data_IF_061648331542
#
_entry.id   IF_061648331542
#
_cell.length_a   1.000
_cell.length_b   1.000
_cell.length_c   1.000
_cell.angle_alpha   90.00
_cell.angle_beta   90.00
_cell.angle_gamma   90.00
#
_symmetry.space_group_name_H-M   'P 1'
#
loop_
_entity.id
_entity.type
_entity.pdbx_description
1 polymer ?
#
# COMPACT_ATOMS: atom_id res chain seq x y z
N UNK A 1 -0.38 1.29 -8.23
CA UNK A 1 0.43 0.61 -8.90
C UNK A 1 1.04 -0.36 -7.85
N UNK A 2 1.03 -0.12 -6.31
CA UNK A 2 1.81 -1.19 -5.34
C UNK A 2 0.65 -2.20 -5.08
N UNK A 3 -0.66 -2.41 -5.25
CA UNK A 3 -1.37 -3.69 -5.01
C UNK A 3 -1.84 -4.50 -5.88
N UNK A 4 -1.44 -4.62 -7.66
CA UNK A 4 -2.00 -5.02 -8.12
C UNK A 4 -0.50 -6.12 -8.24
N UNK A 5 0.50 -5.82 -7.93
CA UNK A 5 2.09 -5.91 -8.37
C UNK A 5 2.59 -7.01 -6.56
N UNK A 6 1.95 -6.97 -5.61
CA UNK A 6 1.61 -7.35 -4.34
C UNK A 6 0.78 -8.43 -4.18
N UNK A 7 -0.05 -8.31 -4.61
CA UNK A 7 -1.05 -9.40 -4.83
C UNK A 7 -0.81 -10.77 -5.09
N UNK A 8 0.45 -11.14 -6.50
CA UNK A 8 1.12 -12.43 -6.07
C UNK A 8 1.71 -12.57 -4.92
N UNK A 9 2.51 -11.94 -4.08
CA UNK A 9 3.06 -12.45 -2.87
C UNK A 9 2.08 -12.64 -1.55
N UNK A 10 1.00 -11.80 -1.80
CA UNK A 10 0.17 -12.41 -0.69
C UNK A 10 -0.69 -13.66 -1.18
N UNK A 11 -0.87 -14.06 -2.60
CA UNK A 11 -1.66 -14.99 -3.02
C UNK A 11 -0.33 -16.04 -2.60
N UNK A 12 0.58 -16.13 -2.72
CA UNK A 12 1.76 -16.87 -2.66
C UNK A 12 1.87 -17.34 -1.44
N UNK A 13 1.87 -16.52 -0.08
CA UNK A 13 1.75 -17.18 1.31
C UNK A 13 0.65 -17.12 1.45
N UNK A 14 -0.79 -17.29 0.88
CA UNK A 14 -1.83 -17.58 1.45
C UNK A 14 -2.09 -19.15 1.02
N UNK A 15 -1.36 -19.69 -0.30
CA UNK A 15 -1.68 -20.91 -1.09
C UNK A 15 -0.49 -21.77 -0.86
N UNK A 16 0.47 -21.59 -0.97
CA UNK A 16 1.87 -22.24 -0.75
C UNK A 16 2.37 -22.43 0.64
N UNK A 17 2.27 -23.84 0.60
CA UNK A 17 2.91 -24.23 2.14
C UNK A 17 4.25 -24.40 1.66
N UNK A 18 5.29 -23.59 2.42
CA UNK A 18 6.30 -23.76 2.49
C UNK A 18 7.04 -24.28 3.93
N UNK A 19 8.60 -24.65 4.51
CA UNK A 19 9.43 -24.63 5.74
C UNK A 19 9.33 -23.30 6.27
N UNK A 20 9.49 -22.00 7.04
CA UNK A 20 9.80 -21.14 7.47
C UNK A 20 8.58 -19.94 7.04
N UNK A 21 7.55 -19.97 6.51
CA UNK A 21 6.29 -19.33 6.07
C UNK A 21 6.28 -18.59 6.95
N UNK A 22 5.83 -19.04 8.23
CA UNK A 22 5.65 -17.91 9.78
C UNK A 22 7.04 -17.29 10.25
N UNK A 23 8.01 -17.68 9.88
CA UNK A 23 9.25 -17.24 10.08
C UNK A 23 9.43 -15.95 9.15
N UNK A 24 8.93 -16.15 7.99
CA UNK A 24 9.23 -15.31 7.13
C UNK A 24 7.67 -13.85 7.27
N UNK A 25 6.71 -14.05 7.61
CA UNK A 25 5.79 -13.64 8.21
C UNK A 25 6.16 -12.24 9.47
N UNK A 26 6.63 -12.76 10.35
CA UNK A 26 7.63 -12.49 11.39
C UNK A 26 8.48 -11.28 10.71
N UNK A 27 9.58 -11.88 10.34
CA UNK A 27 10.50 -10.71 9.99
C UNK A 27 10.19 -9.85 8.98
N UNK A 28 8.82 -10.09 7.84
CA UNK A 28 8.42 -8.59 7.13
C UNK A 28 7.59 -8.25 8.26
N UNK A 29 6.56 -8.47 9.23
CA UNK A 29 6.81 -7.90 10.25
C UNK A 29 7.69 -6.92 11.18
N UNK A 30 8.98 -7.36 11.61
CA UNK A 30 9.99 -7.05 11.84
C UNK A 30 10.22 -5.49 11.56
N UNK A 31 10.36 -5.22 10.24
CA UNK A 31 10.66 -4.57 9.16
C UNK A 31 9.70 -3.10 9.55
N UNK A 32 8.62 -3.44 9.91
CA UNK A 32 7.86 -2.04 10.39
C UNK A 32 8.70 -1.36 12.07
N UNK A 33 8.66 -2.47 13.06
CA UNK A 33 9.77 -2.17 13.88
C UNK A 33 10.32 -0.94 14.03
N UNK A 34 10.99 -0.76 13.23
CA UNK A 34 12.09 0.78 12.38
C UNK A 34 11.56 1.76 12.05
N UNK A 35 11.63 2.82 12.94
CA UNK A 35 11.18 4.56 12.94
C UNK A 35 11.73 4.71 11.60
N UNK A 36 10.64 5.22 10.57
CA UNK A 36 11.06 5.93 9.70
C UNK A 36 12.01 7.61 9.60
N UNK A 37 11.87 7.85 10.72
CA UNK A 37 12.45 8.84 11.45
C UNK A 37 14.02 8.66 11.62
N UNK A 38 14.52 7.40 11.85
CA UNK A 38 15.64 6.92 11.71
C UNK A 38 16.29 6.68 10.51
N UNK A 39 15.10 5.95 9.69
CA UNK A 39 15.87 5.16 8.51
C UNK A 39 16.08 6.72 6.80
N UNK A 40 15.22 7.60 7.39
CA UNK A 40 15.22 8.97 6.60
C UNK A 40 16.68 9.45 6.26
N UNK A 41 17.13 9.98 6.95
CA UNK A 41 18.70 10.09 7.01
C UNK A 41 19.45 9.52 6.30
N UNK A 42 19.84 7.98 6.60
CA UNK A 42 20.90 7.39 5.63
C UNK A 42 19.76 7.22 4.54
N UNK A 43 18.42 6.93 4.16
CA UNK A 43 17.94 7.00 3.12
C UNK A 43 18.28 8.28 1.75
N UNK A 44 18.44 9.07 2.60
CA UNK A 44 18.76 10.55 1.36
C UNK A 44 20.17 10.76 1.48
N UNK A 45 20.94 10.15 1.97
CA UNK A 45 22.52 9.74 1.51
C UNK A 45 22.59 8.88 0.42
N UNK A 46 21.80 7.83 0.83
CA UNK A 46 22.41 6.22 -0.39
C UNK A 46 21.28 7.46 -1.65
N UNK A 47 20.11 7.66 -1.44
CA UNK A 47 19.72 8.94 -2.75
C UNK A 47 20.44 9.52 -3.17
N UNK A 48 21.22 10.38 -2.69
CA UNK A 48 22.18 11.52 -3.28
C UNK A 48 23.23 10.63 -3.72
N UNK A 49 23.58 9.51 -3.29
CA UNK A 49 24.71 8.89 -4.12
C UNK A 49 24.39 8.29 -5.25
N UNK A 50 22.83 8.21 -5.18
CA UNK A 50 22.37 7.47 -6.63
C UNK A 50 22.22 8.60 -7.70
N UNK A 51 22.30 9.84 -7.01
CA UNK A 51 21.33 10.74 -8.61
C UNK A 51 19.76 10.84 -8.06
N UNK A 52 19.16 10.34 -7.29
CA UNK A 52 17.84 10.04 -6.82
C UNK A 52 17.17 10.72 -5.71
N UNK A 53 17.86 11.64 -5.54
CA UNK A 53 18.18 12.97 -4.15
C UNK A 53 16.37 13.78 -5.11
N UNK A 54 15.82 14.79 -3.97
CA UNK A 54 14.69 15.36 -4.90
C UNK A 54 14.07 14.59 -5.88
N UNK A 55 13.92 13.66 -6.01
CA UNK A 55 13.22 13.02 -6.71
C UNK A 55 11.83 12.36 -6.23
N UNK A 56 10.43 12.34 -6.94
CA UNK A 56 9.19 11.82 -6.63
C UNK A 56 9.57 9.90 -6.50
N UNK A 57 10.69 9.62 -7.46
CA UNK A 57 10.92 8.13 -7.60
C UNK A 57 11.63 7.56 -6.50
N UNK A 58 12.14 8.44 -5.80
CA UNK A 58 12.59 8.05 -4.26
C UNK A 58 11.65 7.77 -3.30
N UNK A 59 10.75 8.75 -3.35
CA UNK A 59 9.49 9.22 -2.23
C UNK A 59 8.75 7.75 -2.89
N UNK A 60 8.46 7.39 -3.97
CA UNK A 60 7.57 6.24 -3.71
C UNK A 60 8.49 4.86 -3.77
N UNK A 61 9.99 5.09 -3.79
CA UNK A 61 10.40 4.04 -3.57
C UNK A 61 10.63 3.37 -1.56
N UNK A 62 10.58 5.01 -1.28
CA UNK A 62 10.67 4.79 -0.06
C UNK A 62 8.82 4.19 0.57
N UNK A 63 7.90 4.84 0.09
CA UNK A 63 6.36 4.60 0.01
C UNK A 63 6.27 3.34 0.20
N UNK A 64 6.54 2.97 -0.65
CA UNK A 64 6.26 1.42 -1.44
C UNK A 64 7.44 0.59 -0.25
N UNK A 65 8.35 0.40 0.14
CA UNK A 65 9.08 -0.27 1.08
C UNK A 65 8.14 -0.21 2.48
N UNK A 66 7.85 1.10 2.78
CA UNK A 66 6.94 1.21 3.95
C UNK A 66 5.31 0.75 4.01
N UNK A 67 4.94 0.59 3.06
CA UNK A 67 3.75 -0.41 2.43
C UNK A 67 3.61 -2.04 2.62
N UNK A 68 4.75 -2.17 1.73
CA UNK A 68 4.95 -3.15 1.42
C UNK A 68 4.56 -4.91 2.31
N UNK A 69 5.11 -4.24 3.58
CA UNK A 69 4.86 -5.26 4.84
C UNK A 69 2.89 -5.66 5.18
N UNK A 70 2.49 -4.66 5.18
CA UNK A 70 1.25 -4.11 5.38
C UNK A 70 0.66 -4.95 4.49
N UNK A 71 1.21 -5.00 3.45
CA UNK A 71 0.03 -5.19 2.09
C UNK A 71 0.14 -6.69 1.88
N UNK A 72 1.29 -7.07 1.45
CA UNK A 72 2.01 -8.70 1.68
C UNK A 72 0.90 -9.76 3.16
N UNK A 73 0.81 -8.77 4.11
CA UNK A 73 -0.05 -9.81 5.39
C UNK A 73 -1.42 -9.41 5.04
N UNK A 74 -2.00 -8.55 4.56
CA UNK A 74 -3.31 -8.26 4.28
C UNK A 74 -3.84 -8.54 3.57
N UNK A 75 -2.77 -8.37 1.86
CA UNK A 75 -3.74 -9.20 0.88
C UNK A 75 -3.61 -11.01 0.58
N UNK A 76 -2.35 -11.60 1.51
CA UNK A 76 -2.50 -12.55 2.02
C UNK A 76 -3.49 -13.21 2.94
N UNK A 77 -4.36 -12.57 3.77
CA UNK A 77 -5.42 -12.88 5.11
C UNK A 77 -6.55 -12.72 3.37
N UNK A 78 -6.66 -11.72 3.06
CA UNK A 78 -7.82 -12.07 2.03
C UNK A 78 -8.17 -13.24 1.12
N UNK A 79 -6.76 -13.44 0.54
CA UNK A 79 -6.37 -15.04 -0.48
C UNK A 79 -6.62 -15.88 0.60
N UNK A 80 -7.09 -16.30 1.45
CA UNK A 80 -6.86 -17.53 2.56
C UNK A 80 -8.69 -17.04 2.66
N UNK A 81 -8.92 -16.02 2.94
CA UNK A 81 -10.66 -15.94 2.54
C UNK A 81 -11.69 -16.77 1.86
N UNK A 82 -10.77 -16.59 0.54
CA UNK A 82 -11.55 -17.31 -0.82
C UNK A 82 -11.21 -19.11 -0.94
N UNK A 83 -12.18 -19.24 -0.91
CA UNK A 83 -12.05 -20.84 -0.60
C UNK A 83 -11.16 -21.35 -1.64
N UNK A 84 -10.42 -22.52 -0.85
CA UNK A 84 -9.44 -23.41 -2.12
C UNK A 84 -10.31 -24.14 -3.19
N UNK A 85 -11.58 -24.82 -2.67
CA UNK A 85 -12.39 -25.78 -3.30
C UNK A 85 -12.52 -24.96 -4.55
N UNK A 86 -12.92 -23.96 -4.95
CA UNK A 86 -13.30 -22.87 -6.19
C UNK A 86 -11.78 -22.59 -7.26
N UNK A 87 -11.05 -22.65 -6.84
CA UNK A 87 -9.86 -22.70 -7.67
C UNK A 87 -9.51 -24.40 -7.80
N UNK A 88 -9.89 -25.56 -7.38
CA UNK A 88 -9.38 -26.89 -7.40
C UNK A 88 -10.87 -26.84 -8.39
N UNK A 89 -11.90 -26.64 -8.17
CA UNK A 89 -13.15 -27.06 -9.11
C UNK A 89 -12.73 -26.46 -10.65
N UNK A 90 -12.14 -25.34 -10.32
CA UNK A 90 -11.76 -24.68 -12.07
C UNK A 90 -10.88 -25.00 -12.87
N UNK A 91 -9.91 -25.85 -12.07
CA UNK A 91 -8.77 -26.83 -12.55
C UNK A 91 -9.28 -27.93 -12.58
N UNK A 92 -10.28 -28.41 -12.36
CA UNK A 92 -11.05 -30.13 -12.68
C UNK A 92 -11.52 -29.66 -14.05
N UNK A 93 -12.40 -28.61 -14.09
CA UNK A 93 -12.64 -27.88 -15.25
C UNK A 93 -11.84 -27.93 -16.54
N UNK A 94 -10.86 -28.01 -16.52
CA UNK A 94 -9.70 -27.77 -17.33
C UNK A 94 -9.27 -26.08 -17.54
N UNK A 95 -9.37 -25.06 -16.38
CA UNK A 95 -8.55 -24.24 -16.27
C UNK A 95 -7.56 -24.59 -15.54
N UNK A 96 -6.52 -23.57 -16.50
CA UNK A 96 -5.28 -23.82 -16.17
C UNK A 96 -4.72 -23.05 -14.53
N UNK A 97 -3.69 -23.18 -14.01
CA UNK A 97 -3.76 -22.28 -12.38
C UNK A 97 -3.87 -20.67 -12.77
N UNK A 98 -3.35 -20.07 -13.96
CA UNK A 98 -3.10 -18.93 -13.81
C UNK A 98 -4.47 -18.75 -14.43
N UNK A 99 -5.36 -19.48 -15.01
CA UNK A 99 -6.94 -19.26 -15.39
C UNK A 99 -7.81 -19.37 -14.41
N UNK A 100 -7.88 -19.83 -13.45
CA UNK A 100 -8.47 -20.03 -12.05
C UNK A 100 -8.25 -18.98 -11.48
N UNK A 101 -7.20 -18.48 -11.25
CA UNK A 101 -6.76 -17.07 -10.31
C UNK A 101 -6.99 -16.08 -11.03
N UNK A 102 -6.96 -15.85 -12.07
CA UNK A 102 -7.93 -14.75 -12.42
C UNK A 102 -9.00 -14.27 -12.89
N UNK A 103 -9.81 -15.51 -13.21
CA UNK A 103 -10.92 -15.77 -13.62
C UNK A 103 -12.17 -15.73 -12.55
N UNK A 104 -11.56 -16.60 -10.96
CA UNK A 104 -12.43 -16.73 -10.27
C UNK A 104 -11.59 -16.20 -8.55
N UNK A 105 -9.96 -16.73 -8.31
CA UNK A 105 -9.43 -15.88 -6.95
C UNK A 105 -9.60 -14.55 -7.29
N UNK A 106 -9.43 -13.81 -8.29
CA UNK A 106 -9.24 -12.35 -8.35
C UNK A 106 -10.30 -11.83 -7.92
N UNK A 107 -11.17 -12.04 -8.57
CA UNK A 107 -12.77 -10.97 -8.61
C UNK A 107 -13.27 -11.36 -7.42
N UNK A 108 -13.09 -12.69 -6.83
CA UNK A 108 -13.58 -12.60 -5.41
C UNK A 108 -12.96 -11.90 -4.22
N UNK A 109 -11.14 -11.95 -4.59
CA UNK A 109 -10.62 -11.30 -3.56
C UNK A 109 -10.66 -9.72 -4.08
N UNK A 110 -11.48 -9.15 -4.65
CA UNK A 110 -11.33 -8.21 -5.31
C UNK A 110 -11.88 -7.16 -4.11
N UNK A 111 -13.11 -6.75 -3.49
CA UNK A 111 -13.38 -6.38 -2.26
C UNK A 111 -12.38 -5.88 -1.25
N UNK A 112 -11.67 -7.46 -0.76
CA UNK A 112 -10.54 -7.20 0.44
C UNK A 112 -9.20 -6.55 -0.44
N UNK A 113 -9.17 -6.84 -1.90
CA UNK A 113 -7.93 -6.06 -1.87
C UNK A 113 -8.27 -4.28 -2.10
N UNK A 114 -9.34 -3.92 -2.70
CA UNK A 114 -9.44 -2.79 -2.74
C UNK A 114 -9.28 -1.75 -1.37
N UNK A 115 -10.09 -2.72 0.07
CA UNK A 115 -9.83 -2.13 1.17
C UNK A 115 -8.25 -2.55 1.43
N UNK A 116 -7.54 -3.02 1.25
CA UNK A 116 -6.18 -3.00 1.36
C UNK A 116 -5.81 -1.42 0.67
N UNK A 117 -5.89 -1.69 -0.77
CA UNK A 117 -5.72 -0.43 -1.43
C UNK A 117 -5.28 1.07 -0.83
N UNK A 118 -7.47 1.31 -0.12
CA UNK A 118 -7.48 2.41 0.54
C UNK A 118 -6.29 2.72 1.59
N UNK A 119 -6.44 1.30 2.62
CA UNK A 119 -5.05 1.68 3.82
C UNK A 119 -3.87 2.09 3.43
N UNK A 120 -3.42 1.45 1.94
CA UNK A 120 -2.17 1.78 1.49
C UNK A 120 -2.01 3.06 0.81
N UNK A 121 -3.09 3.42 0.39
CA UNK A 121 -3.01 5.04 -0.19
C UNK A 121 -3.03 6.30 1.22
N UNK A 122 -3.95 5.75 2.62
CA UNK A 122 -4.11 6.10 3.34
C UNK A 122 -2.95 6.71 4.21
N UNK A 123 -1.93 5.74 4.27
CA UNK A 123 -0.27 5.29 4.90
C UNK A 123 0.43 5.92 4.08
N UNK A 124 0.56 6.21 2.51
CA UNK A 124 1.50 7.19 1.82
C UNK A 124 0.87 8.07 2.03
N UNK A 125 -0.21 8.60 1.71
CA UNK A 125 -0.94 9.91 1.76
C UNK A 125 -0.65 10.84 3.16
N UNK A 126 -0.44 9.83 4.07
CA UNK A 126 -0.08 10.75 5.49
C UNK A 126 1.83 10.41 6.00
N UNK A 127 2.24 10.05 4.90
CA UNK A 127 3.62 9.94 4.82
C UNK A 127 3.94 11.96 4.66
N UNK A 128 4.84 12.13 5.59
CA UNK A 128 5.06 13.49 5.09
C UNK A 128 7.00 13.49 5.23
N UNK A 129 7.30 12.48 6.55
CA UNK A 129 8.77 12.78 7.26
C UNK A 129 9.66 12.18 6.47
N UNK A 130 9.31 11.32 5.95
CA UNK A 130 10.36 10.92 4.42
C UNK A 130 10.29 11.84 3.28
N UNK A 131 8.89 11.70 2.93
CA UNK A 131 9.27 13.02 1.74
C UNK A 131 9.77 14.16 2.08
N UNK A 132 10.05 14.93 3.45
CA UNK A 132 10.32 15.89 3.49
C UNK A 132 11.72 16.17 3.83
N UNK A 133 12.50 15.20 3.66
CA UNK A 133 14.35 14.77 3.93
C UNK A 133 14.56 14.56 2.63
N UNK A 134 13.70 13.45 2.04
CA UNK A 134 14.30 13.25 0.27
C UNK A 134 14.18 14.15 -0.48
N UNK A 135 13.19 15.19 -0.26
CA UNK A 135 12.92 16.43 -1.20
C UNK A 135 12.85 17.36 -0.84
N UNK A 136 13.53 18.49 -1.68
CA UNK A 136 13.71 19.85 -1.58
C UNK A 136 12.88 20.83 -2.66
N UNK A 137 12.61 20.81 -4.10
CA UNK A 137 11.76 21.34 -4.76
C UNK A 137 10.42 20.48 -5.16
N UNK A 138 10.41 19.14 -5.36
CA UNK A 138 9.83 18.03 -6.14
C UNK A 138 8.85 17.64 -4.89
N UNK A 139 8.08 18.38 -3.47
CA UNK A 139 7.91 17.96 -2.36
C UNK A 139 6.66 17.15 -2.30
N UNK A 140 6.07 16.08 -2.30
CA UNK A 140 4.67 15.44 -1.65
C UNK A 140 3.93 17.07 -1.74
N UNK A 141 2.51 16.90 -1.60
CA UNK A 141 1.83 18.08 -0.91
C UNK A 141 1.30 18.00 -0.09
N UNK A 142 1.63 16.78 1.10
CA UNK A 142 1.14 17.10 2.55
C UNK A 142 3.08 17.48 2.94
N UNK A 143 4.22 16.98 2.37
CA UNK A 143 5.40 17.55 2.50
C UNK A 143 5.48 19.34 2.61
N UNK A 144 4.71 19.53 1.58
CA UNK A 144 5.00 20.94 0.92
C UNK A 144 3.83 21.57 1.60
N UNK A 145 2.96 21.44 2.28
CA UNK A 145 1.96 21.74 3.21
C UNK A 145 2.85 21.81 4.60
N UNK A 146 3.37 21.02 5.37
CA UNK A 146 3.78 20.99 6.15
C UNK A 146 4.99 22.10 6.18
N UNK A 147 6.15 22.09 5.57
CA UNK A 147 7.19 23.00 5.35
C UNK A 147 6.93 24.38 5.04
N UNK A 148 5.72 24.91 4.78
CA UNK A 148 4.82 25.97 4.43
C UNK A 148 4.45 26.84 5.85
N UNK A 149 4.29 25.63 6.99
CA UNK A 149 3.50 26.27 8.38
C UNK A 149 4.21 27.50 8.96
N UNK A 150 5.15 26.84 9.52
CA UNK A 150 5.96 27.72 10.10
C UNK A 150 5.83 29.61 9.20
N UNK A 151 6.01 29.51 7.65
CA UNK A 151 6.07 31.38 7.12
C UNK A 151 4.67 31.36 6.67
N UNK A 152 3.93 30.09 6.69
CA UNK A 152 2.55 30.98 5.98
C UNK A 152 1.28 31.44 7.00
N UNK A 153 0.92 32.67 6.10
CA UNK A 153 -0.43 33.24 6.98
C UNK A 153 -1.45 31.77 7.25
N UNK A 154 -2.35 31.87 8.55
CA UNK A 154 -3.18 31.37 8.90
C UNK A 154 -4.44 30.60 7.99
N UNK A 155 -4.76 31.73 7.19
CA UNK A 155 -5.50 31.44 6.31
C UNK A 155 -5.26 30.16 4.96
N UNK A 156 -3.71 30.62 4.98
CA UNK A 156 -2.63 29.31 3.81
C UNK A 156 -2.84 28.09 4.70
N UNK A 157 -3.09 27.83 6.04
CA UNK A 157 -2.71 26.72 6.55
C UNK A 157 -4.14 25.88 6.89
N UNK A 158 -5.35 26.64 7.10
CA UNK A 158 -6.59 25.83 6.92
C UNK A 158 -7.06 25.83 5.63
N UNK A 159 -6.96 26.51 4.61
CA UNK A 159 -6.74 26.15 3.75
C UNK A 159 -5.83 24.82 2.69
N UNK A 160 -4.66 24.68 2.76
CA UNK A 160 -3.68 24.04 2.95
C UNK A 160 -4.15 22.13 3.52
N UNK A 161 -4.81 22.69 4.88
CA UNK A 161 -5.27 21.94 5.36
C UNK A 161 -6.70 20.85 4.86
N UNK A 162 -7.22 22.13 4.92
CA UNK A 162 -8.90 21.28 4.04
C UNK A 162 -7.92 20.81 2.76
N UNK A 163 -7.69 21.36 1.49
CA UNK A 163 -7.09 20.54 0.38
C UNK A 163 -6.64 19.09 0.28
N UNK A 164 -5.79 18.72 2.02
CA UNK A 164 -5.11 17.72 2.25
C UNK A 164 -6.32 16.52 2.62
N UNK A 165 -7.68 17.06 2.70
CA UNK A 165 -8.73 15.96 2.79
C UNK A 165 -9.42 15.66 1.54
N UNK A 166 -9.29 16.49 0.65
CA UNK A 166 -10.14 16.26 -0.71
C UNK A 166 -10.09 15.13 -1.34
N UNK A 167 -8.73 14.71 -1.31
CA UNK A 167 -8.21 13.58 -1.98
C UNK A 167 -8.49 12.20 -1.48
N UNK A 168 -8.20 12.01 0.13
CA UNK A 168 -8.62 11.22 0.59
C UNK A 168 -10.37 10.74 1.08
N UNK A 169 -10.75 11.96 0.61
CA UNK A 169 -12.33 11.74 0.56
C UNK A 169 -12.97 11.27 -0.64
N UNK A 170 -12.29 11.60 -1.77
CA UNK A 170 -12.48 11.22 -3.40
C UNK A 170 -12.38 9.78 -3.68
N UNK A 171 -11.00 9.26 -2.74
CA UNK A 171 -10.30 7.85 -2.83
C UNK A 171 -11.64 7.31 -2.10
N UNK A 172 -11.89 7.77 -0.90
CA UNK A 172 -12.78 6.61 -0.22
C UNK A 172 -14.39 6.52 -1.01
N UNK A 173 -14.82 7.55 -1.32
CA UNK A 173 -16.03 7.85 -2.11
C UNK A 173 -15.66 7.00 -3.49
N UNK A 174 -15.34 6.58 -4.21
CA UNK A 174 -14.80 5.88 -5.54
C UNK A 174 -14.75 3.92 -4.84
N UNK A 175 -13.80 3.94 -3.89
CA UNK A 175 -14.21 2.70 -3.56
C UNK A 175 -15.07 2.26 -2.63
N UNK A 176 -15.64 2.88 -2.22
CA UNK A 176 -16.88 2.45 -1.11
C UNK A 176 -17.81 1.36 -1.78
N UNK A 177 -18.20 1.75 -3.22
CA UNK A 177 -19.00 0.31 -3.88
C UNK A 177 -18.44 -1.20 -3.46
N UNK A 178 -16.77 -1.09 -3.59
CA UNK A 178 -16.10 -1.52 -3.20
C UNK A 178 -16.40 -2.36 -2.08
N UNK A 179 -16.48 -1.61 -0.97
CA UNK A 179 -16.44 -2.14 0.20
C UNK A 179 -17.83 -2.25 1.16
N UNK A 180 -19.05 -1.55 0.34
CA UNK A 180 -20.49 -2.04 0.85
C UNK A 180 -20.76 -3.13 0.01
N UNK A 181 -20.14 -3.96 -0.83
CA UNK A 181 -20.63 -5.42 -1.46
C UNK A 181 -20.33 -6.32 -0.08
N UNK A 182 -19.27 -6.05 0.73
CA UNK A 182 -18.30 -6.75 1.65
C UNK A 182 -19.58 -6.64 2.82
N UNK A 183 -20.24 -5.90 3.12
CA UNK A 183 -21.57 -6.13 4.20
C UNK A 183 -22.63 -6.13 3.71
N UNK A 184 -23.15 -5.96 2.41
CA UNK A 184 -24.56 -5.73 1.96
C UNK A 184 -25.14 -7.30 1.41
N UNK A 185 -23.71 -8.76 1.29
CA UNK A 185 -24.45 -9.92 1.42
C UNK A 185 -25.53 -10.60 2.26
N UNK A 186 -26.61 -9.59 2.37
CA UNK A 186 -28.07 -10.33 3.33
C UNK A 186 -28.71 -10.36 2.09
#
# INVERSE_FOLDING_TARGET
>A
MCSSDLAPAGYALARFRFRGREAFQVVVLMTKMFPIAILSIPLAVTFLQLGLYDNLISVALVHTAMALPFIVLVTGGVFVAVSHELEEAAQTLGCSRWGAFLRIVLPLALPGLAAAAIFTFVISWNEVFAATILTLRTRTLPAQVLASLSTSPLAFKFAGGLFMVLPAIVFIFLIRKYLMNLWGSR
#
